data_IF_966155841916
#
_entry.id   IF_966155841916
#
_cell.length_a   1.000
_cell.length_b   1.000
_cell.length_c   1.000
_cell.angle_alpha   90.00
_cell.angle_beta   90.00
_cell.angle_gamma   90.00
#
_symmetry.space_group_name_H-M   'P 1'
#
loop_
_entity.id
_entity.type
_entity.pdbx_description
1 polymer ?
#
# COMPACT_ATOMS: atom_id res chain seq x y z
N UNK A 1 6.83 -29.21 7.51
CA UNK A 1 7.78 -29.11 6.52
C UNK A 1 8.17 -27.13 6.57
N UNK A 2 9.54 -26.93 6.42
CA UNK A 2 9.57 -25.50 6.44
C UNK A 2 9.88 -24.85 5.48
N UNK A 3 9.02 -23.64 4.85
CA UNK A 3 9.12 -23.29 3.26
C UNK A 3 9.68 -21.97 3.76
N UNK A 4 11.06 -22.07 3.52
CA UNK A 4 11.72 -21.08 3.28
C UNK A 4 11.21 -19.99 2.23
N UNK A 5 11.53 -18.63 3.03
CA UNK A 5 10.70 -17.60 2.53
C UNK A 5 12.53 -17.06 1.46
N UNK A 6 12.17 -16.64 0.57
CA UNK A 6 13.20 -16.76 -0.70
C UNK A 6 13.44 -15.30 -0.03
N UNK A 7 14.62 -14.73 0.07
CA UNK A 7 15.24 -13.21 0.16
C UNK A 7 14.99 -12.69 -1.28
N UNK A 8 15.10 -13.12 -2.10
CA UNK A 8 15.18 -12.40 -3.46
C UNK A 8 13.98 -11.95 -4.10
N UNK A 9 12.30 -12.63 -3.67
CA UNK A 9 11.15 -12.43 -3.65
C UNK A 9 10.72 -10.95 -3.45
N UNK A 10 10.78 -10.53 -4.24
CA UNK A 10 10.08 -8.87 -4.28
C UNK A 10 8.44 -9.26 -4.97
N UNK A 11 7.53 -9.75 -3.92
CA UNK A 11 6.15 -9.41 -3.67
C UNK A 11 5.38 -9.22 -2.74
N UNK A 12 5.71 -8.44 -1.35
CA UNK A 12 4.52 -8.28 -1.04
C UNK A 12 3.64 -6.89 -1.04
N UNK A 13 3.02 -7.47 -2.76
CA UNK A 13 2.22 -6.64 -3.64
C UNK A 13 0.33 -6.91 -2.11
N UNK A 14 0.82 -5.20 -2.01
CA UNK A 14 -0.23 -4.60 -1.93
C UNK A 14 -1.12 -4.17 -2.91
N UNK A 15 -2.43 -5.40 -3.44
CA UNK A 15 -3.29 -4.93 -4.64
C UNK A 15 -4.58 -3.92 -4.23
N UNK A 16 -4.85 -3.69 -4.70
CA UNK A 16 -6.22 -2.50 -4.77
C UNK A 16 -6.91 -3.43 -3.65
N UNK A 17 -7.41 -4.12 -3.30
CA UNK A 17 -7.92 -4.90 -1.96
C UNK A 17 -7.54 -4.38 -0.81
N UNK A 18 -6.25 -3.73 -0.60
CA UNK A 18 -5.77 -3.07 0.90
C UNK A 18 -6.30 -1.96 1.16
N UNK A 19 -6.93 -0.93 -0.23
CA UNK A 19 -7.15 0.55 0.09
C UNK A 19 -7.89 0.84 0.89
N UNK A 20 -9.30 -0.15 1.16
CA UNK A 20 -9.99 0.27 2.45
C UNK A 20 -9.22 0.32 3.45
N UNK A 21 -8.50 -0.77 4.02
CA UNK A 21 -7.72 -1.07 4.96
C UNK A 21 -6.70 0.00 5.05
N UNK A 22 -5.91 0.34 4.28
CA UNK A 22 -5.21 1.72 4.23
C UNK A 22 -5.91 2.96 4.68
N UNK A 23 -6.64 2.96 4.21
CA UNK A 23 -8.10 4.34 4.21
C UNK A 23 -8.03 4.33 5.51
N UNK A 24 -8.63 3.49 6.22
CA UNK A 24 -8.59 3.11 7.88
C UNK A 24 -7.97 3.54 8.65
N UNK A 25 -6.47 2.79 8.43
CA UNK A 25 -5.35 3.02 9.39
C UNK A 25 -4.80 4.60 9.32
N UNK A 26 -5.07 5.04 8.42
CA UNK A 26 -4.45 6.68 8.00
C UNK A 26 -5.50 7.56 8.87
N UNK A 27 -7.01 7.32 8.77
CA UNK A 27 -8.03 7.77 9.81
C UNK A 27 -7.83 7.52 11.43
N UNK A 28 -7.46 6.38 11.60
CA UNK A 28 -7.22 6.20 12.92
C UNK A 28 -5.67 6.74 13.10
N UNK A 29 -4.94 6.72 12.44
CA UNK A 29 -3.39 7.54 12.82
C UNK A 29 -3.91 9.30 12.80
N UNK A 30 -5.14 9.94 12.16
CA UNK A 30 -5.35 10.85 12.26
C UNK A 30 -6.13 11.36 13.62
N UNK A 31 -6.91 10.50 13.85
CA UNK A 31 -7.80 10.38 14.98
C UNK A 31 -6.85 9.95 16.46
N UNK A 32 -5.98 9.53 16.23
CA UNK A 32 -4.64 9.68 17.35
C UNK A 32 -4.12 10.47 17.50
N UNK A 33 -3.91 11.66 16.46
CA UNK A 33 -2.94 12.96 16.04
C UNK A 33 -1.37 11.98 16.14
N UNK A 34 -0.90 11.11 15.53
CA UNK A 34 0.11 10.35 15.19
C UNK A 34 0.76 10.44 13.40
N UNK A 35 1.31 11.89 13.34
CA UNK A 35 1.81 12.61 12.23
C UNK A 35 1.94 11.64 11.49
N UNK A 36 3.41 11.00 12.11
CA UNK A 36 4.69 10.14 11.09
C UNK A 36 3.79 8.82 10.42
N UNK A 37 2.82 8.24 11.27
CA UNK A 37 2.28 6.96 11.05
C UNK A 37 1.20 7.11 9.51
N UNK A 38 0.72 8.78 9.86
CA UNK A 38 -0.42 8.66 8.69
C UNK A 38 0.13 9.24 7.64
N UNK A 39 1.33 10.23 7.46
CA UNK A 39 2.17 10.34 6.30
C UNK A 39 2.87 9.14 5.77
N UNK A 40 2.82 7.94 6.37
CA UNK A 40 3.07 6.50 5.86
C UNK A 40 2.07 6.09 4.88
N UNK A 41 1.01 6.21 5.90
CA UNK A 41 -0.26 5.55 5.48
C UNK A 41 -0.33 6.11 3.82
N UNK A 42 -0.59 7.61 3.87
CA UNK A 42 -0.99 8.41 2.80
C UNK A 42 -0.10 8.40 1.55
N UNK A 43 1.45 8.07 1.79
CA UNK A 43 2.62 7.62 0.86
C UNK A 43 2.08 6.52 0.13
N UNK A 44 1.37 5.61 1.16
CA UNK A 44 1.37 4.24 0.78
C UNK A 44 -0.07 4.14 -0.63
N UNK A 45 -1.15 4.76 -0.24
CA UNK A 45 -2.45 5.32 -0.74
C UNK A 45 -1.49 5.79 -2.14
N UNK A 46 -1.28 6.55 -2.41
CA UNK A 46 -0.83 7.73 -3.06
C UNK A 46 -0.01 7.17 -4.57
N UNK A 47 1.11 6.02 -3.59
CA UNK A 47 1.79 4.99 -4.75
C UNK A 47 0.89 3.96 -5.37
N UNK A 48 -0.08 3.57 -4.56
CA UNK A 48 -0.93 2.56 -5.38
C UNK A 48 -2.03 3.26 -6.20
N UNK A 49 -2.47 4.24 -6.27
CA UNK A 49 -3.06 5.47 -6.83
C UNK A 49 -2.72 5.42 -8.22
N UNK A 50 -1.03 5.87 -8.35
CA UNK A 50 0.01 5.60 -9.24
C UNK A 50 0.00 4.66 -10.18
N UNK A 51 0.47 4.12 -9.16
CA UNK A 51 0.27 2.22 -9.59
C UNK A 51 -0.71 1.94 -10.82
N UNK A 52 -2.43 2.22 -10.45
CA UNK A 52 -3.10 2.16 -11.13
C UNK A 52 -3.25 2.75 -12.30
N UNK A 53 -3.23 4.31 -12.20
CA UNK A 53 -3.26 5.02 -13.31
C UNK A 53 -2.01 4.64 -14.73
N UNK A 54 -0.78 4.29 -14.32
CA UNK A 54 -0.26 3.73 -14.73
C UNK A 54 -0.29 2.45 -15.62
N UNK A 55 -1.39 1.48 -15.10
CA UNK A 55 -1.41 0.53 -15.08
C UNK A 55 -2.25 0.43 -16.22
N UNK A 56 -3.68 1.60 -16.73
CA UNK A 56 -4.14 1.77 -17.61
C UNK A 56 -3.65 2.08 -18.75
N UNK A 57 -2.28 2.88 -18.67
CA UNK A 57 -1.24 3.47 -19.94
C UNK A 57 -0.69 2.67 -21.14
N UNK A 58 -1.07 1.53 -20.83
CA UNK A 58 -0.59 0.28 -21.43
C UNK A 58 -1.04 0.50 -23.26
N UNK A 59 -0.15 1.02 -24.29
CA UNK A 59 -0.97 0.74 -25.55
C UNK A 59 -1.04 -0.49 -26.21
N UNK A 60 -2.14 -1.19 -26.75
CA UNK A 60 -2.81 -2.18 -27.64
C UNK A 60 -1.65 -2.39 -28.30
#
# INVERSE_FOLDING_TARGET
EYETICESCPCFSTTIEFLPILNKQKQDAENKGQTQRMEVFASLIQNMDQSLSKANDIPS
#
